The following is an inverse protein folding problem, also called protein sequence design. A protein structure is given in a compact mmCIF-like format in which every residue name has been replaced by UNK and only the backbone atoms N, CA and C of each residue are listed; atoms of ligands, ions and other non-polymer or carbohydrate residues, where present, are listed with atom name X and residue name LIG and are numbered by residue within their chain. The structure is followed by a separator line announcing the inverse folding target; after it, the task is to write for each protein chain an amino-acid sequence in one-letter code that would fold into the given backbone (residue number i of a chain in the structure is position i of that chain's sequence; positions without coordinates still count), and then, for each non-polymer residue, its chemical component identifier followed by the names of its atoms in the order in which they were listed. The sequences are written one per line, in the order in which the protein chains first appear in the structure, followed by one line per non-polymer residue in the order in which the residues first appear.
data_IF_961828230504
#
_entry.id   IF_961828230504
#
_cell.length_a   1.000
_cell.length_b   1.000
_cell.length_c   1.000
_cell.angle_alpha   90.00
_cell.angle_beta   90.00
_cell.angle_gamma   90.00
#
_symmetry.space_group_name_H-M   'P 1'
#
loop_
_entity.id
_entity.type
_entity.pdbx_description
1 polymer ?
#
# COMPACT_ATOMS: atom_id res chain seq x y z
N UNK A 1 -0.17 15.73 6.44
CA UNK A 1 0.70 15.01 6.06
C UNK A 1 1.89 14.97 7.01
N UNK A 2 2.87 13.76 6.94
CA UNK A 2 3.89 13.26 7.70
C UNK A 2 4.90 14.32 6.51
N UNK A 3 5.64 15.50 7.09
CA UNK A 3 7.15 16.00 5.97
C UNK A 3 8.31 15.14 5.81
N UNK A 4 8.53 14.22 4.77
CA UNK A 4 9.82 13.85 4.85
C UNK A 4 10.77 14.64 4.53
N UNK A 5 11.69 14.31 5.43
CA UNK A 5 13.20 15.35 5.93
C UNK A 5 14.30 14.65 4.77
N UNK A 6 14.83 15.47 4.28
CA UNK A 6 16.13 15.93 3.22
C UNK A 6 15.47 17.14 2.47
N UNK A 7 16.90 17.42 1.45
CA UNK A 7 16.25 17.79 0.24
C UNK A 7 15.44 17.35 -1.41
N UNK A 8 14.61 18.30 -1.29
CA UNK A 8 13.29 17.82 -2.44
C UNK A 8 14.07 17.82 -3.35
N UNK A 9 14.65 16.42 -4.88
CA UNK A 9 15.28 17.05 -5.94
C UNK A 9 13.97 16.82 -7.04
N UNK A 10 12.70 16.74 -6.19
CA UNK A 10 11.87 16.40 -7.67
C UNK A 10 11.90 17.17 -9.04
N UNK A 11 11.70 18.08 -8.99
CA UNK A 11 12.37 18.99 -10.29
C UNK A 11 13.30 18.88 -10.70
N UNK A 12 14.88 18.32 -10.18
CA UNK A 12 15.81 17.69 -11.18
C UNK A 12 15.08 16.18 -11.54
N UNK A 13 14.55 15.34 -11.03
CA UNK A 13 14.25 14.19 -11.67
C UNK A 13 12.90 14.23 -12.51
N UNK A 14 11.99 15.40 -12.27
CA UNK A 14 10.67 15.70 -13.59
C UNK A 14 11.47 15.74 -14.72
N UNK A 15 12.88 16.88 -14.45
CA UNK A 15 13.16 17.19 -15.89
C UNK A 15 14.09 16.28 -16.55
N UNK A 16 14.70 15.12 -16.01
CA UNK A 16 15.22 14.08 -16.44
C UNK A 16 13.89 12.91 -17.04
N UNK A 17 13.49 13.12 -16.59
CA UNK A 17 11.96 11.87 -16.67
C UNK A 17 11.48 12.55 -18.17
N UNK A 18 10.80 14.19 -18.10
CA UNK A 18 10.79 14.94 -18.90
C UNK A 18 11.18 14.95 -20.40
N UNK A 19 12.76 14.55 -19.91
CA UNK A 19 14.00 14.56 -21.39
C UNK A 19 13.74 12.79 -21.82
N UNK A 20 13.68 11.92 -20.79
CA UNK A 20 13.35 10.72 -21.26
C UNK A 20 12.04 10.53 -21.84
N UNK A 21 11.11 11.28 -21.83
CA UNK A 21 9.66 10.91 -22.55
C UNK A 21 10.04 11.59 -24.10
N UNK A 22 10.89 12.64 -24.06
CA UNK A 22 10.64 13.37 -25.23
C UNK A 22 11.51 12.86 -26.37
N UNK A 23 12.49 12.14 -26.01
CA UNK A 23 13.05 11.12 -26.89
C UNK A 23 12.37 9.50 -27.07
N UNK A 24 11.97 8.87 -26.45
CA UNK A 24 11.47 8.06 -26.18
C UNK A 24 9.69 7.87 -27.58
N UNK A 25 9.10 9.36 -27.13
CA UNK A 25 7.35 9.02 -27.81
C UNK A 25 8.25 9.36 -29.47
N UNK A 26 9.49 9.29 -29.71
CA UNK A 26 10.03 9.70 -31.37
C UNK A 26 9.85 8.47 -31.63
N UNK A 27 9.90 7.07 -30.81
CA UNK A 27 9.91 5.37 -31.77
C UNK A 27 8.59 4.79 -31.48
N UNK A 28 8.42 5.04 -32.96
CA UNK A 28 7.48 4.00 -33.52
C UNK A 28 7.48 2.71 -33.09
N UNK A 29 5.86 2.62 -32.29
CA UNK A 29 5.41 1.20 -31.69
C UNK A 29 5.35 1.66 -30.65
N UNK A 30 5.77 2.92 -29.63
CA UNK A 30 5.48 2.76 -28.36
C UNK A 30 3.83 3.82 -28.26
N UNK A 31 3.10 3.34 -27.32
CA UNK A 31 1.96 3.55 -27.07
C UNK A 31 1.81 4.25 -25.86
N UNK A 32 2.09 4.29 -25.17
CA UNK A 32 1.71 4.69 -23.94
C UNK A 32 3.41 5.03 -22.86
N UNK A 33 3.26 5.99 -22.05
CA UNK A 33 4.06 6.23 -21.34
C UNK A 33 4.01 6.73 -19.98
N UNK A 34 3.76 6.15 -18.44
CA UNK A 34 3.67 6.79 -17.12
C UNK A 34 4.70 6.40 -15.88
N UNK A 35 4.52 7.61 -15.68
CA UNK A 35 4.94 8.22 -14.43
C UNK A 35 4.65 7.17 -13.10
N UNK A 36 5.65 6.95 -12.74
CA UNK A 36 4.84 6.13 -10.66
C UNK A 36 5.79 6.79 -9.83
N UNK A 37 5.45 5.92 -8.80
CA UNK A 37 7.05 6.36 -7.54
C UNK A 37 6.81 7.48 -7.24
N UNK A 38 8.10 8.16 -7.25
CA UNK A 38 8.69 9.22 -6.64
C UNK A 38 8.32 10.75 -7.19
N UNK A 39 8.10 10.31 -8.62
CA UNK A 39 7.40 11.57 -9.49
C UNK A 39 6.09 11.75 -9.73
N UNK A 40 5.08 10.64 -9.26
CA UNK A 40 3.49 10.67 -8.98
C UNK A 40 3.63 11.35 -7.35
N UNK A 41 4.45 11.12 -6.25
CA UNK A 41 4.16 11.22 -4.53
C UNK A 41 4.98 12.82 -4.84
N UNK A 42 5.79 13.46 -5.54
CA UNK A 42 6.17 14.80 -5.89
C UNK A 42 7.38 15.18 -4.66
N UNK A 43 8.09 13.82 -4.51
CA UNK A 43 9.35 14.00 -3.47
C UNK A 43 9.91 13.16 -4.18
N UNK A 44 11.12 13.45 -4.15
CA UNK A 44 12.41 12.75 -4.76
C UNK A 44 13.57 13.00 -3.87
N UNK A 45 14.69 12.09 -3.36
CA UNK A 45 15.76 12.63 -2.62
C UNK A 45 16.81 11.62 -2.96
N UNK A 46 18.07 12.02 -2.85
CA UNK A 46 19.46 10.83 -3.13
C UNK A 46 18.95 9.38 -2.74
N UNK A 47 17.76 8.98 -2.23
CA UNK A 47 17.77 7.45 -2.11
C UNK A 47 16.54 7.35 -3.32
N UNK A 48 15.90 8.03 -3.88
CA UNK A 48 14.98 7.72 -4.78
C UNK A 48 15.22 7.35 -5.93
N UNK A 49 14.75 6.27 -7.05
CA UNK A 49 15.04 6.27 -8.26
C UNK A 49 13.53 6.99 -9.37
N UNK A 50 14.20 7.01 -10.34
CA UNK A 50 13.06 7.37 -11.33
C UNK A 50 12.56 6.48 -11.58
N UNK A 51 11.55 6.07 -11.70
CA UNK A 51 9.94 4.91 -11.77
C UNK A 51 9.76 5.48 -13.19
N UNK A 52 9.75 5.08 -14.31
CA UNK A 52 9.22 4.97 -15.78
C UNK A 52 8.65 3.64 -16.01
N UNK A 53 7.32 4.05 -16.71
CA UNK A 53 6.37 2.45 -17.70
C UNK A 53 6.27 3.02 -19.09
N UNK A 54 7.09 2.48 -20.06
CA UNK A 54 6.66 2.68 -21.20
C UNK A 54 6.07 1.36 -22.09
N UNK A 55 4.98 1.46 -22.63
CA UNK A 55 4.03 0.37 -23.16
C UNK A 55 4.88 0.65 -24.64
N UNK A 56 4.65 -0.87 -25.01
CA UNK A 56 5.05 -0.97 -26.83
C UNK A 56 3.48 -1.84 -27.11
N UNK A 57 3.09 -1.16 -28.31
CA UNK A 57 1.68 -2.05 -29.32
C UNK A 57 1.96 -2.93 -29.64
N UNK A 58 3.14 -3.73 -30.21
CA UNK A 58 3.75 -5.16 -30.73
C UNK A 58 5.03 -5.19 -29.86
N UNK A 59 5.13 -6.91 -29.72
CA UNK A 59 6.41 -7.49 -29.48
C UNK A 59 7.43 -7.33 -30.20
N UNK A 60 8.29 -6.24 -30.23
CA UNK A 60 9.70 -5.56 -30.40
C UNK A 60 10.48 -5.62 -29.20
N UNK A 61 11.30 -6.98 -29.37
CA UNK A 61 12.56 -7.19 -28.05
C UNK A 61 13.72 -5.92 -28.40
N UNK A 62 13.89 -5.39 -29.94
CA UNK A 62 15.34 -4.97 -30.24
C UNK A 62 14.66 -3.27 -29.79
N UNK A 63 13.87 -3.23 -30.11
CA UNK A 63 12.96 -1.52 -29.50
C UNK A 63 13.14 -1.55 -27.51
N UNK A 64 12.79 -2.68 -27.02
CA UNK A 64 12.27 -2.36 -26.18
C UNK A 64 13.95 -2.42 -25.62
N UNK A 65 14.75 -3.05 -25.96
CA UNK A 65 16.09 -3.14 -25.24
C UNK A 65 16.99 -1.55 -25.87
N UNK A 66 16.46 -1.32 -26.65
CA UNK A 66 16.76 0.67 -27.39
C UNK A 66 16.43 1.27 -25.76
N UNK A 67 15.10 0.79 -25.69
CA UNK A 67 14.53 1.90 -24.62
C UNK A 67 15.44 1.81 -23.32
N UNK A 68 15.64 0.62 -23.02
CA UNK A 68 16.55 0.00 -21.51
C UNK A 68 17.49 0.88 -21.90
N UNK A 69 18.22 0.59 -22.60
CA UNK A 69 19.81 1.31 -22.88
C UNK A 69 19.87 2.67 -22.94
N UNK A 70 18.95 3.48 -23.10
CA UNK A 70 18.51 4.80 -23.03
C UNK A 70 18.40 4.98 -21.32
N UNK A 71 17.78 4.50 -20.82
CA UNK A 71 17.69 4.38 -19.14
C UNK A 71 18.82 4.11 -18.21
N UNK A 72 19.90 3.45 -18.84
CA UNK A 72 20.97 2.92 -18.36
C UNK A 72 21.70 4.17 -18.60
N UNK A 73 21.65 4.59 -19.83
CA UNK A 73 22.69 5.85 -20.07
C UNK A 73 22.29 6.90 -19.65
N UNK A 74 21.50 7.52 -19.37
CA UNK A 74 21.13 8.58 -18.18
C UNK A 74 21.67 8.08 -16.89
N UNK A 75 20.90 7.43 -16.49
CA UNK A 75 21.66 6.82 -15.36
C UNK A 75 23.34 6.88 -15.19
N UNK A 76 23.55 6.54 -15.90
CA UNK A 76 25.49 6.49 -16.02
C UNK A 76 25.59 8.02 -15.92
N UNK A 77 25.02 8.92 -17.04
CA UNK A 77 25.51 10.47 -17.51
C UNK A 77 25.15 10.95 -15.60
N UNK A 78 24.00 10.60 -15.21
CA UNK A 78 23.33 11.75 -14.74
C UNK A 78 23.32 11.32 -12.91
N UNK A 79 24.07 10.26 -12.88
CA UNK A 79 23.77 9.86 -11.58
C UNK A 79 22.76 9.68 -11.02
N UNK A 80 21.71 9.35 -11.49
CA UNK A 80 20.24 9.32 -10.87
C UNK A 80 19.65 7.54 -10.96
N UNK A 81 19.27 6.72 -10.29
CA UNK A 81 18.79 5.55 -10.82
C UNK A 81 17.84 5.69 -11.82
N UNK A 82 17.80 4.73 -12.35
CA UNK A 82 16.36 5.29 -13.21
C UNK A 82 15.67 3.50 -13.84
N UNK A 83 14.75 3.50 -13.07
CA UNK A 83 13.85 2.23 -12.83
C UNK A 83 13.10 2.13 -14.59
N UNK A 84 14.07 2.00 -15.31
CA UNK A 84 13.13 1.90 -16.81
C UNK A 84 12.18 1.19 -17.39
N UNK A 85 10.85 0.26 -16.88
CA UNK A 85 10.51 -0.76 -17.15
C UNK A 85 9.86 -0.68 -18.60
N UNK A 86 10.10 -1.97 -19.20
CA UNK A 86 9.58 -1.80 -20.88
C UNK A 86 8.35 -2.85 -20.74
N UNK A 87 7.24 -2.54 -21.14
CA UNK A 87 6.12 -3.50 -21.55
C UNK A 87 5.35 -3.63 -22.56
N UNK A 88 5.05 -4.93 -23.31
CA UNK A 88 3.83 -4.94 -24.22
C UNK A 88 2.36 -5.10 -23.99
N UNK A 89 1.92 -3.60 -24.38
CA UNK A 89 0.69 -4.10 -24.09
C UNK A 89 -0.38 -4.60 -23.91
N UNK A 90 -0.08 -5.94 -24.17
CA UNK A 90 -1.22 -7.04 -24.34
C UNK A 90 -0.38 -8.42 -23.05
N UNK A 91 0.63 -7.92 -22.90
CA UNK A 91 1.03 -8.67 -21.57
C UNK A 91 0.92 -8.47 -20.04
N UNK A 92 0.87 -6.80 -20.54
CA UNK A 92 0.55 -6.14 -19.20
C UNK A 92 -0.96 -6.14 -18.98
N UNK A 93 -1.58 -6.36 -19.52
CA UNK A 93 -3.50 -6.78 -19.85
C UNK A 93 -3.89 -7.63 -19.16
N UNK A 94 -3.14 -8.91 -19.51
CA UNK A 94 -3.44 -10.28 -19.00
C UNK A 94 -3.39 -10.27 -17.38
N UNK A 95 -2.12 -10.38 -16.84
CA UNK A 95 -2.61 -10.34 -15.35
C UNK A 95 -3.75 -9.64 -14.67
N UNK A 96 -4.19 -10.36 -13.56
CA UNK A 96 -4.87 -9.93 -12.60
C UNK A 96 -3.84 -9.04 -11.39
N UNK A 97 -3.95 -7.30 -11.46
CA UNK A 97 -3.33 -6.84 -10.49
C UNK A 97 -3.75 -7.00 -8.72
N UNK A 98 -2.30 -6.98 -8.47
CA UNK A 98 -2.34 -7.36 -6.60
C UNK A 98 -3.10 -6.15 -6.04
N UNK A 99 -2.64 -5.97 -5.01
CA UNK A 99 -3.85 -4.52 -4.48
C UNK A 99 -2.66 -3.36 -4.78
N UNK A 100 -1.04 -3.44 -4.31
CA UNK A 100 0.02 -2.46 -4.68
C UNK A 100 -0.03 -2.37 -5.79
N UNK A 101 -0.19 -2.80 -6.76
CA UNK A 101 -0.85 -2.75 -8.44
C UNK A 101 -1.61 -1.55 -8.47
N UNK A 102 -2.78 -2.35 -7.85
CA UNK A 102 -3.82 -1.23 -8.07
C UNK A 102 -3.64 0.40 -7.16
N UNK A 103 -3.19 0.32 -6.41
CA UNK A 103 -2.33 1.17 -5.42
C UNK A 103 -1.95 2.00 -6.42
N UNK A 104 -0.85 1.67 -6.77
CA UNK A 104 -0.17 2.43 -7.68
C UNK A 104 -0.13 2.66 -8.68
N UNK A 105 -0.84 2.11 -9.53
CA UNK A 105 -1.39 2.63 -11.05
C UNK A 105 -2.85 3.72 -10.96
N UNK A 106 -3.38 3.43 -9.64
CA UNK A 106 -4.78 4.18 -9.17
C UNK A 106 -4.39 5.92 -9.06
N UNK A 107 -3.03 5.96 -8.93
CA UNK A 107 -1.87 7.14 -8.78
C UNK A 107 -1.22 7.24 -9.70
N UNK A 108 -0.83 6.90 -10.78
CA UNK A 108 0.40 6.90 -11.88
C UNK A 108 -0.04 8.26 -12.95
N UNK A 109 0.63 9.02 -13.03
CA UNK A 109 0.62 10.31 -14.05
C UNK A 109 0.95 9.23 -15.54
N UNK A 110 0.11 9.40 -15.92
CA UNK A 110 -0.13 9.11 -17.59
C UNK A 110 0.16 10.13 -18.53
N UNK A 111 1.60 10.39 -18.87
CA UNK A 111 2.02 11.31 -19.44
C UNK A 111 2.17 11.01 -20.94
N UNK A 112 1.83 10.34 -21.58
CA UNK A 112 1.75 9.42 -23.37
C UNK A 112 1.00 8.59 -23.18
N UNK A 113 -0.30 8.82 -24.27
CA UNK A 113 -1.58 7.74 -24.01
C UNK A 113 -2.43 8.52 -25.73
N UNK A 114 -1.95 8.53 -26.28
CA UNK A 114 -2.76 8.83 -27.52
C UNK A 114 -4.10 8.00 -27.86
N UNK A 115 -4.21 7.49 -27.53
CA UNK A 115 -5.59 6.34 -27.82
C UNK A 115 -6.19 6.20 -26.59
N UNK A 116 -5.91 6.29 -25.54
CA UNK A 116 -6.39 6.30 -24.35
C UNK A 116 -6.35 5.01 -23.90
N UNK A 117 -5.89 4.04 -24.39
CA UNK A 117 -5.29 2.57 -24.44
C UNK A 117 -5.01 2.18 -23.10
N UNK A 118 -4.30 3.25 -22.43
CA UNK A 118 -3.47 3.20 -20.85
C UNK A 118 -4.24 3.10 -19.84
N UNK A 119 -4.97 4.85 -20.44
CA UNK A 119 -6.09 5.32 -19.06
C UNK A 119 -7.27 4.45 -18.90
N UNK A 120 -7.78 3.35 -19.90
CA UNK A 120 -8.80 2.47 -19.90
C UNK A 120 -8.37 1.38 -19.09
N UNK A 121 -7.62 0.65 -19.47
CA UNK A 121 -6.92 0.01 -19.17
C UNK A 121 -6.72 -0.29 -17.48
N UNK A 122 -5.80 1.31 -16.79
CA UNK A 122 -5.68 1.19 -15.66
C UNK A 122 -7.26 1.65 -14.65
N UNK A 123 -7.81 2.20 -15.52
CA UNK A 123 -9.69 2.45 -14.68
C UNK A 123 -10.08 1.02 -14.73
N UNK A 124 -10.45 0.01 -15.78
CA UNK A 124 -10.53 -0.95 -15.68
C UNK A 124 -9.82 -2.07 -13.99
N UNK A 125 -8.55 -2.19 -14.26
CA UNK A 125 -8.02 -2.69 -13.71
C UNK A 125 -8.21 -2.27 -12.06
N UNK A 126 -7.64 -0.97 -12.06
CA UNK A 126 -7.79 -0.75 -10.59
C UNK A 126 -9.44 -0.36 -9.61
N UNK A 127 -10.79 -1.11 -10.43
CA UNK A 127 -11.65 -1.33 -9.91
C UNK A 127 -11.78 -2.37 -8.49
N UNK A 128 -12.47 -2.26 -7.19
CA UNK A 128 -12.43 -3.08 -6.56
C UNK A 128 -13.75 -3.55 -6.63
N UNK A 129 -13.99 -5.08 -6.37
CA UNK A 129 -15.43 -5.57 -6.62
C UNK A 129 -16.58 -5.06 -5.41
N UNK A 130 -17.27 -4.95 -4.97
CA UNK A 130 -18.42 -4.46 -4.31
C UNK A 130 -18.20 -4.62 -3.36
N UNK A 131 -18.01 -5.74 -2.65
CA UNK A 131 -17.99 -6.75 -1.39
C UNK A 131 -16.37 -6.37 -1.00
N UNK A 132 -15.08 -6.18 -1.73
CA UNK A 132 -13.95 -5.89 -1.48
C UNK A 132 -13.43 -5.51 0.03
N UNK A 133 -14.26 -3.86 0.22
CA UNK A 133 -14.24 -3.39 1.52
C UNK A 133 -13.90 -4.55 2.22
N UNK A 134 -15.84 -4.46 2.34
CA UNK A 134 -16.37 -5.36 3.34
C UNK A 134 -15.65 -6.57 3.81
N UNK A 135 -15.32 -7.23 2.68
CA UNK A 135 -14.73 -8.78 3.24
C UNK A 135 -13.02 -8.43 3.75
N UNK A 136 -12.62 -7.35 3.39
CA UNK A 136 -11.26 -7.16 4.16
C UNK A 136 -11.49 -6.47 5.56
N UNK A 137 -12.48 -5.79 5.86
CA UNK A 137 -12.64 -5.35 7.47
C UNK A 137 -13.02 -6.52 7.95
N UNK A 138 -14.10 -7.43 7.71
CA UNK A 138 -14.43 -8.65 8.49
C UNK A 138 -13.62 -9.94 8.98
N UNK A 139 -12.25 -10.15 7.44
CA UNK A 139 -11.17 -10.89 7.81
C UNK A 139 -10.15 -9.93 9.14
N UNK A 140 -9.69 -8.92 8.75
CA UNK A 140 -8.63 -8.30 9.51
C UNK A 140 -9.40 -8.11 10.47
N UNK A 141 -10.93 -7.44 10.67
CA UNK A 141 -11.27 -7.82 12.20
C UNK A 141 -11.16 -8.96 13.13
N UNK A 142 -11.85 -10.30 12.35
CA UNK A 142 -12.10 -11.31 13.23
C UNK A 142 -10.52 -11.67 13.45
N UNK A 143 -9.50 -11.66 12.82
CA UNK A 143 -8.18 -12.26 13.39
C UNK A 143 -7.53 -10.91 13.92
N UNK A 144 -7.85 -9.67 14.13
CA UNK A 144 -7.63 -8.61 15.03
C UNK A 144 -8.15 -9.62 16.63
N UNK A 145 -9.38 -9.91 16.55
CA UNK A 145 -9.60 -10.11 18.14
C UNK A 145 -9.12 -11.66 18.29
N UNK A 146 -8.76 -12.07 17.47
CA UNK A 146 -7.36 -13.32 17.89
C UNK A 146 -6.02 -13.16 18.51
N UNK A 147 -6.37 -12.11 17.56
CA UNK A 147 -4.38 -11.59 18.27
C UNK A 147 -4.39 -10.75 19.35
N UNK A 148 -5.26 -9.86 19.29
CA UNK A 148 -4.58 -8.59 20.19
C UNK A 148 -5.78 -7.93 20.86
N UNK A 149 -7.29 -7.72 20.10
CA UNK A 149 -8.29 -7.46 20.83
C UNK A 149 -9.60 -8.20 20.65
N UNK A 150 -9.27 -8.91 21.99
CA UNK A 150 -10.85 -9.91 22.37
C UNK A 150 -12.14 -9.44 22.42
N UNK A 151 -13.26 -10.28 22.11
CA UNK A 151 -14.64 -9.04 22.28
C UNK A 151 -15.07 -9.22 23.99
N UNK A 152 -14.22 -10.20 24.91
CA UNK A 152 -14.43 -9.77 25.96
C UNK A 152 -13.32 -9.57 26.64
N UNK A 153 -12.92 -9.40 27.62
CA UNK A 153 -12.03 -8.84 28.32
C UNK A 153 -10.94 -10.22 28.88
N UNK A 154 -12.21 -10.88 29.94
CA UNK A 154 -11.46 -12.38 30.38
C UNK A 154 -11.09 -13.49 29.09
N UNK A 155 -11.20 -13.08 27.86
CA UNK A 155 -10.95 -14.31 26.76
C UNK A 155 -9.41 -13.52 26.51
N UNK A 156 -8.43 -14.80 27.29
CA UNK A 156 -6.80 -14.74 26.34
C UNK A 156 -6.83 -14.08 24.71
N UNK A 157 -5.81 -13.61 24.34
CA UNK A 157 -5.51 -13.80 22.93
C UNK A 157 -4.23 -14.03 22.70
N UNK A 158 -3.82 -14.55 21.20
CA UNK A 158 -2.91 -15.33 21.01
C UNK A 158 -1.36 -14.40 21.88
N UNK A 159 -1.64 -13.16 21.76
CA UNK A 159 -0.25 -12.22 22.01
C UNK A 159 0.23 -12.59 23.49
N UNK A 160 -0.87 -12.43 24.28
CA UNK A 160 -0.94 -12.56 25.75
C UNK A 160 -0.50 -14.35 25.86
N UNK A 161 -1.41 -15.22 25.72
CA UNK A 161 -0.70 -16.66 25.66
C UNK A 161 1.17 -16.64 25.54
N UNK A 162 1.17 -16.26 24.60
CA UNK A 162 3.25 -16.09 24.41
C UNK A 162 3.82 -15.17 25.24
N UNK A 163 2.93 -13.94 26.11
CA UNK A 163 4.05 -14.06 27.45
C UNK A 163 4.01 -15.04 28.59
N UNK A 164 2.32 -15.48 28.70
CA UNK A 164 2.45 -16.61 29.37
C UNK A 164 3.45 -17.73 28.98
N UNK A 165 3.62 -17.67 28.28
CA UNK A 165 4.84 -19.14 27.66
C UNK A 165 5.79 -18.53 27.86
N UNK A 166 6.51 -17.16 28.01
CA UNK A 166 7.96 -16.89 28.17
C UNK A 166 8.35 -16.15 27.11
N UNK A 167 7.66 -16.19 25.36
CA UNK A 167 8.14 -15.83 24.90
C UNK A 167 8.10 -14.33 24.17
N UNK A 168 8.74 -13.70 24.95
CA UNK A 168 8.19 -12.12 24.18
C UNK A 168 8.97 -11.61 22.49
N UNK A 169 9.57 -12.50 21.90
CA UNK A 169 9.73 -12.26 20.61
C UNK A 169 8.36 -12.58 19.71
N UNK A 170 7.34 -13.87 19.94
CA UNK A 170 6.38 -14.08 19.48
C UNK A 170 5.46 -13.33 19.82
N UNK A 171 5.42 -12.93 21.02
CA UNK A 171 4.01 -12.11 21.45
C UNK A 171 4.38 -10.47 20.93
N UNK A 172 5.43 -10.18 20.74
CA UNK A 172 5.47 -8.42 20.11
C UNK A 172 5.13 -8.89 18.43
N UNK A 173 5.86 -9.92 17.88
CA UNK A 173 5.46 -10.43 16.05
C UNK A 173 3.98 -10.38 16.22
N UNK A 174 3.41 -10.72 17.03
CA UNK A 174 1.46 -10.49 17.17
C UNK A 174 0.87 -9.69 17.01
N UNK A 175 1.68 -8.82 17.89
CA UNK A 175 1.37 -7.43 17.92
C UNK A 175 1.60 -6.80 16.89
N UNK A 176 3.18 -6.62 15.88
CA UNK A 176 3.38 -6.26 14.64
C UNK A 176 2.17 -6.66 14.06
N UNK A 177 1.69 -7.76 14.09
CA UNK A 177 0.75 -8.18 12.70
C UNK A 177 -0.59 -8.05 13.36
N UNK A 178 -0.78 -7.57 14.38
CA UNK A 178 -2.07 -6.49 14.61
C UNK A 178 -2.33 -5.38 14.81
N UNK A 179 -1.17 -4.44 14.58
CA UNK A 179 -1.17 -3.23 13.80
C UNK A 179 -0.85 -3.12 12.20
N UNK A 180 -0.23 -4.24 11.48
CA UNK A 180 -1.17 -4.26 9.97
C UNK A 180 -2.39 -4.72 10.06
N UNK A 181 -2.91 -5.66 10.17
CA UNK A 181 -4.28 -6.03 10.39
C UNK A 181 -5.16 -4.04 10.86
N UNK A 182 -4.98 -3.54 11.71
CA UNK A 182 -5.87 -2.29 12.03
C UNK A 182 -5.12 -1.32 10.58
N UNK A 183 -4.29 -1.09 10.12
CA UNK A 183 -4.03 -0.55 9.08
C UNK A 183 -4.74 -0.86 7.57
N UNK A 184 -4.82 -2.11 7.73
CA UNK A 184 -5.51 -2.78 6.51
C UNK A 184 -7.04 -2.26 6.74
N UNK A 185 -7.61 -2.25 7.89
CA UNK A 185 -8.67 -2.03 8.10
C UNK A 185 -9.24 -0.33 7.87
N UNK A 186 -8.45 0.26 8.50
CA UNK A 186 -8.24 1.91 8.27
C UNK A 186 -8.34 2.15 6.70
N UNK A 187 -7.49 1.70 5.79
CA UNK A 187 -7.19 2.26 4.34
C UNK A 187 -8.52 1.36 3.96
N UNK A 188 -9.51 0.22 4.28
CA UNK A 188 -10.71 0.07 3.60
C UNK A 188 -11.42 0.99 3.90
N UNK A 189 -11.89 1.10 5.21
CA UNK A 189 -12.56 2.33 5.33
C UNK A 189 -12.42 3.50 4.90
N UNK A 190 -11.28 4.09 4.31
CA UNK A 190 -11.40 5.25 3.55
C UNK A 190 -11.53 4.57 1.77
N UNK A 191 -12.02 3.12 1.52
CA UNK A 191 -11.72 2.91 0.32
C UNK A 191 -10.64 3.08 -0.81
N UNK A 192 -9.42 3.23 0.14
CA UNK A 192 -8.26 2.90 -0.67
C UNK A 192 -7.32 1.67 -0.27
N UNK A 193 -6.67 1.28 -1.74
CA UNK A 193 -5.96 0.10 -1.91
C UNK A 193 -4.74 0.74 -1.06
N UNK A 194 -4.11 -0.80 -0.75
CA UNK A 194 -2.88 -0.62 0.33
C UNK A 194 -1.72 -0.55 -0.83
N UNK A 195 -1.07 0.46 0.22
CA UNK A 195 0.47 0.65 -0.57
C UNK A 195 1.66 -0.29 0.05
N UNK A 196 2.49 -0.84 -0.91
CA UNK A 196 3.68 -1.41 0.08
C UNK A 196 3.97 -1.01 0.98
N UNK A 197 4.43 -2.25 1.95
CA UNK A 197 4.52 -2.43 3.03
C UNK A 197 5.86 -1.17 3.64
N UNK A 198 6.45 -0.60 2.78
CA UNK A 198 7.27 0.75 3.51
C UNK A 198 6.81 1.60 3.36
N UNK A 199 5.82 1.92 2.66
CA UNK A 199 5.03 3.00 2.62
C UNK A 199 3.44 3.54 3.61
N UNK A 200 3.34 2.13 3.92
CA UNK A 200 1.84 1.75 4.75
C UNK A 200 1.78 3.08 5.44
N UNK A 201 2.25 3.07 6.51
CA UNK A 201 2.68 4.03 7.42
C UNK A 201 2.94 5.51 6.85
N UNK A 202 3.56 5.82 6.56
CA UNK A 202 3.39 7.08 5.73
C UNK A 202 1.95 7.54 4.99
N UNK A 203 1.07 6.90 4.33
CA UNK A 203 0.37 7.17 3.65
C UNK A 203 -0.70 6.98 4.34
N UNK A 204 -0.89 6.26 5.62
CA UNK A 204 -2.25 6.04 6.36
C UNK A 204 -2.57 7.32 7.06
N UNK A 205 -1.22 8.44 7.33
CA UNK A 205 -1.24 9.74 7.71
C UNK A 205 -2.15 10.76 6.80
N UNK A 206 -2.13 10.08 5.66
CA UNK A 206 -3.04 11.34 4.88
C UNK A 206 -4.34 10.87 4.65
N UNK A 207 -5.00 9.73 4.98
CA UNK A 207 -6.41 9.15 4.69
C UNK A 207 -7.38 10.05 5.43
N UNK A 208 -8.41 10.21 4.62
CA UNK A 208 -9.39 11.29 4.43
C UNK A 208 -9.81 11.16 6.25
N UNK A 209 -10.61 9.97 6.54
CA UNK A 209 -10.78 9.59 7.83
C UNK A 209 -9.81 8.79 8.62
N UNK A 210 -9.39 9.28 9.76
CA UNK A 210 -8.77 8.67 11.43
C UNK A 210 -9.54 8.70 12.12
N UNK A 211 -9.61 8.02 13.23
CA UNK A 211 -10.02 7.64 14.73
C UNK A 211 -9.03 8.80 15.38
N UNK A 212 -9.58 9.21 16.51
CA UNK A 212 -8.95 10.01 17.53
C UNK A 212 -7.47 9.72 17.71
N UNK A 213 -6.54 10.18 17.58
CA UNK A 213 -4.92 10.30 18.19
C UNK A 213 -4.49 9.45 17.74
N UNK A 214 -4.90 8.58 16.20
CA UNK A 214 -4.13 7.35 15.37
C UNK A 214 -2.66 7.57 15.33
N UNK A 215 -2.23 8.90 14.95
CA UNK A 215 -0.46 9.12 15.23
C UNK A 215 -0.26 9.16 15.87
N UNK A 216 -0.53 8.93 16.90
CA UNK A 216 -0.23 8.77 18.11
C UNK A 216 -0.48 7.47 18.89
N UNK A 217 -1.14 6.93 18.80
CA UNK A 217 -1.61 5.52 18.76
C UNK A 217 -0.89 4.14 18.05
N UNK A 218 -0.92 5.10 16.43
CA UNK A 218 0.19 3.66 15.75
C UNK A 218 1.43 3.82 15.90
N UNK A 219 2.41 5.37 16.64
CA UNK A 219 3.48 5.32 16.78
C UNK A 219 3.55 4.50 18.46
N UNK A 220 3.11 4.90 19.49
CA UNK A 220 2.79 4.13 20.65
C UNK A 220 2.90 2.33 20.56
N UNK A 221 2.10 1.58 19.42
CA UNK A 221 1.80 0.43 19.19
C UNK A 221 3.25 -0.14 18.60
N UNK A 222 3.69 0.82 17.74
CA UNK A 222 4.67 0.23 16.76
C UNK A 222 6.46 0.09 17.61
N UNK A 223 6.28 1.09 18.42
CA UNK A 223 7.74 1.76 18.77
C UNK A 223 7.81 0.99 20.51
N UNK A 224 9.04 0.18 20.26
CA UNK A 224 9.39 -0.85 21.40
C UNK A 224 10.47 -0.04 22.16
N UNK A 225 10.37 0.46 23.48
CA UNK A 225 11.22 1.35 24.19
C UNK A 225 12.12 0.52 25.22
N UNK A 226 11.55 -0.92 25.55
CA UNK A 226 12.50 -1.82 26.00
C UNK A 226 11.43 -3.48 25.60
N UNK A 227 12.46 -4.37 25.71
CA UNK A 227 12.32 -5.93 25.60
C UNK A 227 11.53 -6.59 27.14
N UNK A 228 10.60 -5.92 27.18
CA UNK A 228 9.25 -6.13 28.93
C UNK A 228 8.55 -6.27 28.32
N UNK A 229 7.60 -7.24 29.30
CA UNK A 229 5.97 -7.72 29.29
C UNK A 229 5.27 -5.93 29.99
N UNK A 230 5.79 -4.90 30.31
CA UNK A 230 5.46 -4.14 30.74
C UNK A 230 5.12 -3.04 29.55
N UNK A 231 6.28 -2.83 28.46
CA UNK A 231 6.22 -2.42 27.09
C UNK A 231 5.44 -2.82 26.39
N UNK A 232 5.12 -4.37 26.11
CA UNK A 232 4.19 -4.71 25.99
C UNK A 232 2.83 -4.55 25.87
N UNK A 233 2.98 -4.43 27.49
CA UNK A 233 1.52 -4.05 27.79
C UNK A 233 0.49 -2.65 27.02
N UNK A 234 2.20 -1.88 27.12
CA UNK A 234 1.66 -0.52 26.57
C UNK A 234 1.45 -0.34 25.51
N UNK A 235 1.59 -0.79 24.28
CA UNK A 235 2.08 -1.43 23.11
C UNK A 235 0.19 -1.77 22.87
N UNK A 236 0.32 -2.91 23.40
CA UNK A 236 -1.02 -3.66 23.54
C UNK A 236 -2.32 -2.53 23.81
N UNK A 237 -2.41 -2.04 24.86
CA UNK A 237 -3.01 -0.82 25.04
C UNK A 237 -3.81 -0.01 23.63
N UNK A 238 -2.30 0.69 23.21
CA UNK A 238 -2.23 1.55 21.86
C UNK A 238 -3.01 0.67 20.77
N UNK A 239 -2.77 -0.80 20.81
CA UNK A 239 -3.80 -1.42 19.77
C UNK A 239 -5.01 -1.78 19.99
N UNK A 240 -5.50 -1.84 21.19
CA UNK A 240 -7.12 -2.13 21.70
C UNK A 240 -8.05 -0.54 21.63
N UNK A 241 -6.68 0.56 21.98
CA UNK A 241 -7.44 1.92 21.82
C UNK A 241 -7.70 2.51 20.34
N UNK A 242 -7.10 2.24 19.33
CA UNK A 242 -6.95 1.66 17.70
C UNK A 242 -8.33 1.00 17.46
N UNK A 243 -8.39 -0.05 17.83
CA UNK A 243 -9.35 -0.87 17.39
C UNK A 243 -11.46 -0.07 18.22
N UNK A 244 -10.45 0.01 19.38
CA UNK A 244 -12.30 0.77 19.56
C UNK A 244 -12.30 2.08 19.25
N UNK A 245 -11.27 3.07 18.68
CA UNK A 245 -11.94 4.49 17.58
C UNK A 245 -12.28 3.87 16.97
N UNK A 246 -12.04 2.94 16.11
CA UNK A 246 -12.44 2.09 14.62
C UNK A 246 -13.93 1.65 14.94
N UNK A 247 -14.16 0.88 15.51
CA UNK A 247 -15.45 0.19 15.45
C UNK A 247 -16.47 1.09 15.25
N UNK A 248 -16.78 2.48 15.49
CA UNK A 248 -17.82 3.17 15.57
C UNK A 248 -18.02 3.57 13.76
N UNK A 249 -16.81 3.61 13.45
CA UNK A 249 -16.72 3.73 11.79
C UNK A 249 -16.96 2.36 10.92
N UNK A 250 -16.67 1.10 11.30
CA UNK A 250 -17.22 0.07 10.94
C UNK A 250 -18.25 -0.15 10.82
N UNK A 251 -19.24 0.13 12.17
CA UNK A 251 -20.73 0.31 12.09
C UNK A 251 -21.62 1.19 11.23
N UNK A 252 -20.70 2.40 11.07
CA UNK A 252 -21.54 2.89 10.38
C UNK A 252 -21.27 3.05 8.76
N UNK A 253 -20.47 2.38 8.00
CA UNK A 253 -20.05 1.97 6.72
C UNK A 253 -20.43 1.07 6.64
N UNK A 254 -20.27 -0.32 7.28
CA UNK A 254 -20.78 -1.88 7.22
C UNK A 254 -22.37 -2.11 7.44
N UNK A 255 -22.77 -1.38 9.08
CA UNK A 255 -23.65 -2.07 9.38
C UNK A 255 -23.21 -3.23 10.62
N UNK A 256 -22.31 -3.16 10.61
CA UNK A 256 -21.45 -4.53 11.27
C UNK A 256 -20.96 -4.10 13.01
N UNK A 257 -21.62 -5.05 13.73
CA UNK A 257 -21.26 -5.14 15.10
C UNK A 257 -19.64 -6.05 15.35
N UNK A 258 -19.08 -5.99 16.36
CA UNK A 258 -17.89 -6.90 16.86
C UNK A 258 -18.26 -8.56 16.23
N UNK A 259 -19.75 -8.49 16.71
CA UNK A 259 -20.54 -10.08 17.09
C UNK A 259 -20.61 -10.13 15.78
N UNK A 260 -20.96 -9.26 15.02
CA UNK A 260 -21.64 -9.50 13.93
C UNK A 260 -20.71 -9.47 12.10
N UNK A 261 -19.75 -9.21 13.05
CA UNK A 261 -18.09 -9.77 12.23
C UNK A 261 -17.78 -10.96 12.23
N UNK A 262 -18.01 -12.00 12.96
CA UNK A 262 -17.44 -12.97 13.02
C UNK A 262 -18.39 -13.79 12.14
N UNK A 263 -19.81 -13.61 12.63
CA UNK A 263 -20.96 -14.07 11.68
C UNK A 263 -21.23 -14.16 10.71
N UNK A 264 -20.42 -12.79 9.78
CA UNK A 264 -20.20 -12.98 8.30
C UNK A 264 -18.97 -13.53 7.95
N UNK A 265 -18.24 -14.04 8.09
CA UNK A 265 -16.82 -14.22 8.26
C UNK A 265 -16.96 -15.58 8.20
N UNK A 266 -18.00 -16.23 9.10
CA UNK A 266 -18.19 -17.44 9.06
C UNK A 266 -18.38 -17.99 7.92
N UNK A 267 -20.13 -17.28 7.57
CA UNK A 267 -21.05 -17.54 6.70
C UNK A 267 -20.79 -17.48 5.12
N UNK A 268 -19.69 -15.97 4.96
CA UNK A 268 -19.44 -15.19 3.79
C UNK A 268 -17.90 -15.21 3.48
N UNK A 269 -17.40 -15.95 4.17
CA UNK A 269 -15.72 -15.81 3.92
C UNK A 269 -15.09 -17.29 4.06
N UNK A 270 -15.55 -18.03 4.67
CA UNK A 270 -15.18 -19.40 5.54
C UNK A 270 -15.62 -20.40 4.39
N UNK A 271 -17.08 -20.00 4.45
CA UNK A 271 -17.38 -21.32 3.42
C UNK A 271 -18.01 -20.75 1.96
N UNK A 272 -17.03 -19.81 1.28
CA UNK A 272 -16.49 -19.60 -0.01
C UNK A 272 -15.29 -19.57 -0.06
N UNK A 273 -13.99 -19.93 0.31
CA UNK A 273 -13.34 -20.44 -0.03
C UNK A 273 -12.97 -22.05 -0.16
#
# INVERSE_FOLDING_TARGET
MVRLKGENQIRKFRKVAEGLVSEIVSFEGVTGIVFIGGLVRGFADKFSDLDIIVFLSKRDEQLRKKIRDLGSDKQRRLGIDVDLEVHFIDDFKKPKWNEVDKWEFSRAEIVFDPKGEIKNMFREKSRAPKDFWIKRIVVCGEYLKWYCCPPREEVGTVAECWIERGDLVAAHYCLNYAVDLLLRIVFALNREFLPAPKWRIFYSYGLKWLPADYKRLVSEALLVKSFSVKDFGRRLRAVRELWCGILPKIREETGLTTELISKYYVEKVLHQA
#
